data_IF_767621808121
#
_entry.id   IF_767621808121
#
_cell.length_a   1.000
_cell.length_b   1.000
_cell.length_c   1.000
_cell.angle_alpha   90.00
_cell.angle_beta   90.00
_cell.angle_gamma   90.00
#
_symmetry.space_group_name_H-M   'P 1'
#
loop_
_entity.id
_entity.type
_entity.pdbx_description
1 polymer ?
#
# COMPACT_ATOMS: atom_id res chain seq x y z
N UNK A 1 7.45 3.09 14.54
CA UNK A 1 8.23 3.08 13.55
C UNK A 1 8.13 2.39 12.81
N UNK A 2 7.82 2.01 11.28
CA UNK A 2 6.98 0.94 10.83
C UNK A 2 8.40 0.67 9.64
N UNK A 3 8.55 -0.73 9.80
CA UNK A 3 9.91 -1.71 9.24
C UNK A 3 9.62 -2.21 8.47
N UNK A 4 10.33 -3.44 7.68
CA UNK A 4 10.23 -4.57 6.97
C UNK A 4 9.30 -5.57 7.78
N UNK A 5 9.70 -5.88 9.37
CA UNK A 5 9.52 -7.41 9.82
C UNK A 5 8.15 -6.63 10.52
N UNK A 6 7.66 -5.56 10.65
CA UNK A 6 6.51 -5.53 11.20
C UNK A 6 5.06 -4.58 10.29
N UNK A 7 5.77 -4.43 8.74
CA UNK A 7 4.43 -3.54 8.03
C UNK A 7 3.28 -4.81 7.79
N UNK A 8 3.98 -5.94 7.36
CA UNK A 8 2.30 -6.71 6.98
C UNK A 8 1.14 -7.07 8.29
N UNK A 9 2.03 -6.66 9.73
CA UNK A 9 1.21 -7.07 10.81
C UNK A 9 0.46 -5.45 10.99
N UNK A 10 0.99 -4.81 10.81
CA UNK A 10 0.15 -3.36 10.81
C UNK A 10 -0.91 -3.33 9.37
N UNK A 11 -0.44 -3.73 8.36
CA UNK A 11 -1.47 -3.94 7.24
C UNK A 11 -2.74 -4.49 7.52
N UNK A 12 -2.78 -6.22 8.57
CA UNK A 12 -3.69 -6.61 9.32
C UNK A 12 -4.39 -5.79 9.87
N UNK A 13 -3.35 -4.88 10.52
CA UNK A 13 -4.43 -4.05 12.03
C UNK A 13 -5.29 -3.43 11.41
N UNK A 14 -5.42 -2.95 10.13
CA UNK A 14 -5.79 -1.54 9.57
C UNK A 14 -7.34 -2.13 8.50
N UNK A 15 -7.47 -3.66 8.32
CA UNK A 15 -8.17 -4.14 7.86
C UNK A 15 -9.57 -3.48 7.89
N UNK A 16 -10.97 -3.47 7.07
CA UNK A 16 -12.02 -2.93 6.96
C UNK A 16 -12.15 -1.16 7.12
N UNK A 17 -10.96 -1.01 7.96
CA UNK A 17 -10.59 0.71 7.30
C UNK A 17 -11.11 1.79 6.19
N UNK A 18 -11.43 2.62 6.17
CA UNK A 18 -11.31 3.33 4.62
C UNK A 18 -10.52 3.80 4.39
N UNK A 19 -10.15 3.54 2.92
CA UNK A 19 -8.91 4.55 2.23
C UNK A 19 -9.07 4.49 1.53
N UNK A 20 -8.80 5.70 0.83
CA UNK A 20 -9.14 6.67 -0.68
C UNK A 20 -7.93 6.34 -1.26
N UNK A 21 -7.87 5.88 -2.80
CA UNK A 21 -6.94 6.38 -3.55
C UNK A 21 -6.35 7.77 -3.86
N UNK A 22 -5.16 7.91 -4.88
CA UNK A 22 -4.71 8.84 -5.01
C UNK A 22 -5.93 10.12 -5.77
N UNK A 23 -6.72 9.30 -6.53
CA UNK A 23 -7.62 10.20 -7.25
C UNK A 23 -9.41 10.29 -6.14
N UNK A 24 -8.90 10.18 -5.22
CA UNK A 24 -10.05 10.26 -3.84
C UNK A 24 -11.37 9.47 -3.94
N UNK A 25 -11.05 7.78 -4.63
CA UNK A 25 -12.19 6.58 -4.90
C UNK A 25 -11.94 6.41 -3.32
N UNK A 26 -12.80 5.99 -2.83
CA UNK A 26 -12.90 5.22 -1.68
C UNK A 26 -12.82 3.33 -1.93
N UNK A 27 -12.05 3.02 -0.86
CA UNK A 27 -11.99 1.01 -0.94
C UNK A 27 -11.92 0.55 0.38
N UNK A 28 -12.31 -0.23 0.82
CA UNK A 28 -11.72 -0.93 2.35
C UNK A 28 -11.05 -2.42 1.47
N UNK A 29 -10.68 -3.02 2.90
CA UNK A 29 -10.00 -4.46 1.77
C UNK A 29 -9.92 -5.67 3.36
N UNK A 30 -9.48 -6.59 2.80
CA UNK A 30 -9.62 -7.96 3.78
C UNK A 30 -8.39 -8.30 3.47
N UNK A 31 -7.80 -8.82 4.70
CA UNK A 31 -6.78 -10.24 4.21
C UNK A 31 -6.88 -11.39 4.38
N UNK A 32 -7.55 -12.35 3.14
CA UNK A 32 -7.03 -13.97 3.38
C UNK A 32 -5.84 -14.74 2.68
N UNK A 33 -5.63 -15.41 3.81
CA UNK A 33 -4.35 -16.51 3.10
C UNK A 33 -3.07 -15.62 2.97
N UNK A 34 -2.93 -15.14 3.91
CA UNK A 34 -1.22 -13.74 3.01
C UNK A 34 -1.84 -12.77 1.92
N UNK A 35 -2.91 -12.85 1.28
CA UNK A 35 -2.96 -11.61 0.36
C UNK A 35 -4.19 -10.58 0.77
N UNK A 36 -3.95 -9.32 0.14
CA UNK A 36 -4.77 -8.09 0.18
C UNK A 36 -5.77 -8.07 -0.64
N UNK A 37 -7.13 -8.03 -0.36
CA UNK A 37 -8.02 -7.88 -1.53
C UNK A 37 -9.01 -7.07 -0.43
N UNK A 38 -9.03 -6.16 -2.10
CA UNK A 38 -10.18 -4.66 -2.21
C UNK A 38 -11.28 -4.93 -2.42
N UNK A 39 -12.22 -4.47 -1.91
CA UNK A 39 -13.79 -4.44 -2.47
C UNK A 39 -13.92 -3.61 -4.05
N UNK A 40 -12.80 -3.20 -4.36
CA UNK A 40 -12.99 -2.67 -6.06
C UNK A 40 -12.45 -3.90 -7.03
N UNK A 41 -11.45 -4.68 -6.65
CA UNK A 41 -10.15 -5.29 -7.55
C UNK A 41 -10.71 -6.49 -7.33
N UNK A 42 -10.89 -7.42 -8.55
CA UNK A 42 -11.02 -8.96 -8.30
C UNK A 42 -9.65 -9.83 -7.84
N UNK A 43 -8.36 -9.40 -8.62
CA UNK A 43 -7.27 -9.62 -8.52
C UNK A 43 -6.63 -8.98 -7.02
N UNK A 44 -6.41 -10.34 -6.08
CA UNK A 44 -5.54 -9.80 -4.78
C UNK A 44 -3.69 -9.10 -4.52
N UNK A 45 -3.77 -8.56 -3.99
CA UNK A 45 -2.23 -8.03 -4.12
C UNK A 45 -1.56 -8.83 -2.82
N UNK A 46 -0.30 -9.41 -3.31
CA UNK A 46 0.50 -10.36 -2.34
C UNK A 46 1.66 -9.67 -1.23
N UNK A 47 1.74 -9.88 -0.42
CA UNK A 47 2.34 -9.51 1.01
C UNK A 47 3.59 -9.30 0.14
N UNK A 48 4.59 -9.88 -0.21
CA UNK A 48 5.76 -9.67 -1.42
C UNK A 48 5.70 -8.66 -2.21
N UNK A 49 4.29 -7.91 -2.90
CA UNK A 49 4.34 -7.20 -3.05
C UNK A 49 4.34 -5.47 -2.62
N UNK A 50 3.78 -5.55 -1.57
CA UNK A 50 4.29 -4.34 -0.48
C UNK A 50 5.13 -4.44 -0.26
N UNK A 51 6.08 -5.47 0.16
CA UNK A 51 7.66 -5.41 1.12
C UNK A 51 7.96 -4.78 -0.18
N UNK A 52 8.45 -5.35 -1.62
CA UNK A 52 9.28 -4.70 -2.36
C UNK A 52 8.57 -3.21 -2.88
N UNK A 53 7.03 -2.91 -2.54
CA UNK A 53 6.97 -1.11 -2.71
C UNK A 53 7.45 -0.45 -1.25
N UNK A 54 7.66 -1.65 -0.40
CA UNK A 54 8.12 -0.79 0.77
C UNK A 54 9.44 -0.22 1.30
N UNK A 55 10.50 -1.06 0.59
CA UNK A 55 11.64 -1.37 0.16
C UNK A 55 11.82 -0.27 -0.73
N UNK A 56 11.49 -0.09 -1.98
CA UNK A 56 11.54 0.88 -2.92
C UNK A 56 11.26 2.28 -2.54
N UNK A 57 10.22 2.33 -1.73
CA UNK A 57 10.57 4.01 -0.77
C UNK A 57 11.24 4.03 0.20
N UNK A 58 11.25 3.33 1.06
CA UNK A 58 12.59 3.44 1.66
C UNK A 58 14.22 4.07 0.89
N UNK A 59 14.64 3.26 0.29
CA UNK A 59 15.80 3.94 -0.88
C UNK A 59 15.53 4.72 -1.79
N UNK A 60 14.60 5.39 -1.55
CA UNK A 60 14.08 6.88 -2.64
C UNK A 60 14.47 8.55 -1.75
N UNK A 61 15.87 8.08 -1.49
CA UNK A 61 16.35 9.37 -1.20
C UNK A 61 16.30 10.89 -1.89
N UNK A 62 15.48 10.34 -2.98
CA UNK A 62 15.05 11.75 -3.91
C UNK A 62 13.60 12.20 -4.38
N UNK A 63 13.17 11.46 -3.49
CA UNK A 63 11.38 11.79 -3.48
C UNK A 63 10.71 11.77 -4.90
N UNK A 64 11.22 10.51 -5.88
CA UNK A 64 10.96 10.47 -6.90
C UNK A 64 9.16 9.57 -6.58
N UNK A 65 9.22 8.97 -5.73
CA UNK A 65 7.82 8.19 -5.51
C UNK A 65 6.63 9.02 -5.14
N UNK A 66 5.68 9.55 -5.97
CA UNK A 66 5.24 11.09 -5.68
C UNK A 66 3.43 10.37 -5.74
N UNK A 67 3.49 9.43 -6.81
CA UNK A 67 2.29 8.37 -6.67
C UNK A 67 2.22 7.19 -7.32
N UNK A 68 1.05 6.77 -7.19
CA UNK A 68 1.23 5.12 -7.11
C UNK A 68 2.05 4.45 -8.57
N UNK A 69 1.99 5.20 -10.13
CA UNK A 69 2.65 5.28 -11.18
C UNK A 69 4.43 4.56 -11.07
N UNK A 70 4.58 5.25 -9.26
CA UNK A 70 6.39 5.15 -9.67
C UNK A 70 6.74 3.76 -8.84
N UNK A 71 5.95 3.49 -7.83
CA UNK A 71 5.90 2.09 -7.31
C UNK A 71 6.27 0.58 -8.43
N UNK A 72 5.49 0.67 -9.89
CA UNK A 72 5.95 0.49 -10.58
C UNK A 72 5.59 -1.38 -10.32
N UNK A 73 4.39 -1.60 -9.57
CA UNK A 73 4.14 -2.86 -9.08
C UNK A 73 2.52 -2.96 -9.33
N UNK A 74 2.14 -3.93 -8.87
CA UNK A 74 0.78 -4.55 -9.43
C UNK A 74 -0.34 -4.36 -8.38
N UNK A 75 -1.54 -3.49 -8.63
CA UNK A 75 -2.20 -2.65 -7.68
C UNK A 75 -1.84 -1.21 -7.07
N UNK A 76 -0.71 -0.84 -7.91
CA UNK A 76 -0.14 0.46 -6.92
C UNK A 76 -0.82 1.31 -6.37
N UNK A 77 -2.13 1.77 -7.70
CA UNK A 77 -3.22 2.21 -6.62
C UNK A 77 -3.76 2.10 -5.38
N UNK A 78 -3.47 1.06 -4.82
CA UNK A 78 -4.23 0.56 -3.57
C UNK A 78 -2.96 0.30 -2.51
N UNK A 79 -1.70 -0.06 -3.53
CA UNK A 79 -0.36 0.21 -2.59
C UNK A 79 0.15 1.42 -1.80
N UNK A 80 -0.52 2.01 -2.60
CA UNK A 80 0.54 3.69 -2.56
C UNK A 80 -0.66 4.69 -1.70
N UNK A 81 -2.09 3.87 -1.82
CA UNK A 81 -2.94 4.48 -0.72
C UNK A 81 -2.88 3.73 0.68
N UNK A 82 -2.71 2.88 1.36
CA UNK A 82 -2.16 1.98 2.43
C UNK A 82 -0.83 2.96 2.60
N UNK A 83 0.46 2.70 1.78
CA UNK A 83 1.76 3.63 2.35
C UNK A 83 1.40 5.29 2.76
N UNK A 84 0.49 6.00 2.11
CA UNK A 84 0.06 7.11 2.00
C UNK A 84 -0.51 7.53 4.07
N UNK A 85 -1.74 6.80 4.10
CA UNK A 85 -2.08 6.42 5.27
C UNK A 85 -1.46 6.15 6.40
N UNK A 86 -0.47 5.56 6.15
CA UNK A 86 0.36 4.85 6.98
C UNK A 86 1.76 6.14 7.66
N UNK A 87 1.37 7.00 6.39
CA UNK A 87 2.88 7.91 6.69
C UNK A 87 4.27 7.90 6.23
N UNK A 88 3.89 6.48 5.29
CA UNK A 88 5.41 5.99 4.75
C UNK A 88 5.73 6.76 3.50
N UNK A 89 4.95 7.34 2.70
CA UNK A 89 4.95 8.48 1.57
C UNK A 89 4.09 9.51 1.96
N UNK A 90 4.70 10.82 1.11
CA UNK A 90 3.10 11.90 1.67
C UNK A 90 3.14 11.94 -0.30
N UNK A 91 2.18 12.40 0.22
CA UNK A 91 1.27 12.49 -1.02
C UNK A 91 0.14 13.31 -1.21
N UNK A 92 -0.63 14.21 -2.11
CA UNK A 92 -1.65 14.96 -2.36
C UNK A 92 -2.87 14.14 -2.34
#
# INVERSE_FOLDING_TARGET
>A
MITAENLWDIIIAHQGETFYTAKGLPFTYTIKGGEFFTDRKKKSITRATFEKAFLKIQEDTSHKITGPKALNVFGAPYVFAMFRQLGVVEGK
#
